data_IF_635288542791
#
_entry.id   IF_635288542791
#
_cell.length_a   1.000
_cell.length_b   1.000
_cell.length_c   1.000
_cell.angle_alpha   90.00
_cell.angle_beta   90.00
_cell.angle_gamma   90.00
#
_symmetry.space_group_name_H-M   'P 1'
#
loop_
_entity.id
_entity.type
_entity.pdbx_description
1 polymer ?
#
# COMPACT_ATOMS: atom_id res chain seq x y z
N UNK A 1 10.99 11.77 -11.73
CA UNK A 1 10.62 11.30 -10.42
C UNK A 1 9.51 12.16 -9.66
N UNK A 2 8.84 12.17 -9.11
CA UNK A 2 7.46 12.35 -8.69
C UNK A 2 7.55 12.54 -6.79
N UNK A 3 8.73 13.77 -6.37
CA UNK A 3 8.98 13.57 -5.51
C UNK A 3 7.50 13.70 -4.71
N UNK A 4 6.53 14.20 -4.93
CA UNK A 4 5.86 14.97 -4.40
C UNK A 4 4.51 14.19 -3.96
N UNK A 5 4.70 12.90 -4.83
CA UNK A 5 3.79 11.55 -4.39
C UNK A 5 4.10 10.71 -3.72
N UNK A 6 6.07 10.64 -3.80
CA UNK A 6 6.28 9.95 -2.85
C UNK A 6 6.09 10.50 -1.25
N UNK A 7 6.18 11.67 -1.50
CA UNK A 7 6.04 12.49 0.26
C UNK A 7 4.71 12.24 0.62
N UNK A 8 4.23 12.49 -0.24
CA UNK A 8 2.19 11.99 0.14
C UNK A 8 2.13 10.64 0.88
N UNK A 9 2.22 9.64 -0.16
CA UNK A 9 2.18 8.60 0.31
C UNK A 9 3.17 7.97 1.83
N UNK A 10 4.31 8.69 1.89
CA UNK A 10 5.05 8.38 3.00
C UNK A 10 4.16 9.20 4.27
N UNK A 11 4.06 10.37 4.07
CA UNK A 11 2.55 11.07 5.62
C UNK A 11 1.41 9.85 5.27
N UNK A 12 1.02 9.89 4.40
CA UNK A 12 -0.73 9.16 4.69
C UNK A 12 -0.55 7.86 4.81
N UNK A 13 0.62 7.34 4.27
CA UNK A 13 0.93 5.31 5.37
C UNK A 13 1.91 5.20 5.55
N UNK A 14 2.00 5.83 7.03
CA UNK A 14 3.88 5.38 7.23
C UNK A 14 4.26 4.31 7.57
N UNK A 15 5.64 3.74 7.45
CA UNK A 15 6.01 2.67 7.85
C UNK A 15 5.61 2.29 9.22
N UNK A 16 4.77 0.69 9.65
CA UNK A 16 4.18 0.13 10.31
C UNK A 16 2.79 0.47 10.28
N UNK A 17 2.28 1.37 9.91
CA UNK A 17 0.72 1.47 9.82
C UNK A 17 0.23 0.17 9.37
N UNK A 18 -1.31 -0.24 9.80
CA UNK A 18 -1.86 -1.14 9.28
C UNK A 18 -2.75 -0.82 7.84
N UNK A 19 -2.69 -1.50 7.05
CA UNK A 19 -3.71 -1.08 5.43
C UNK A 19 -4.55 -2.06 5.31
N UNK A 20 -5.72 -1.56 4.55
CA UNK A 20 -6.90 -2.42 4.14
C UNK A 20 -6.98 -2.02 2.76
N UNK A 21 -6.80 -3.72 1.92
CA UNK A 21 -7.03 -3.09 0.25
C UNK A 21 -8.15 -2.92 -0.08
N UNK A 22 -8.68 -1.77 -1.34
CA UNK A 22 -10.03 -1.40 -1.06
C UNK A 22 -9.48 -2.07 -2.85
N UNK A 23 -8.72 -1.78 -3.76
CA UNK A 23 -8.57 -2.23 -5.19
C UNK A 23 -7.28 -2.25 -5.60
N UNK A 24 -7.07 -3.30 -6.51
CA UNK A 24 -5.63 -3.54 -6.67
C UNK A 24 -5.92 -4.50 -8.51
N UNK A 25 -5.30 -3.33 -9.43
CA UNK A 25 -4.65 -3.85 -10.26
C UNK A 25 -4.04 -4.77 -10.78
N UNK A 26 -4.05 -5.93 -10.65
CA UNK A 26 -2.61 -7.25 -10.67
C UNK A 26 -3.54 -8.58 -11.12
N UNK A 27 -2.73 -9.39 -11.37
CA UNK A 27 -3.89 -10.26 -11.61
C UNK A 27 -3.67 -11.68 -11.23
N UNK A 28 -3.22 -11.58 -9.98
CA UNK A 28 -3.23 -12.14 -8.90
C UNK A 28 -3.16 -11.21 -6.94
N UNK A 29 -4.45 -10.45 -7.42
CA UNK A 29 -4.26 -9.50 -6.07
C UNK A 29 -4.54 -9.95 -4.77
N UNK A 30 -4.10 -9.63 -4.24
CA UNK A 30 -4.72 -10.30 -2.48
C UNK A 30 -6.73 -10.05 -2.38
N UNK A 31 -7.26 -10.70 -1.87
CA UNK A 31 -8.57 -10.35 -1.70
C UNK A 31 -9.23 -9.08 -1.09
N UNK A 32 -10.06 -8.52 -1.92
CA UNK A 32 -10.55 -7.48 -1.25
C UNK A 32 -10.94 -7.16 0.26
N UNK A 33 -10.24 -6.22 0.91
CA UNK A 33 -10.35 -6.41 2.35
C UNK A 33 -9.51 -6.89 3.10
N UNK A 34 -8.43 -7.47 2.93
CA UNK A 34 -7.19 -8.07 2.98
C UNK A 34 -6.67 -6.83 3.65
N UNK A 35 -6.03 -7.37 4.83
CA UNK A 35 -5.06 -6.21 6.14
C UNK A 35 -4.06 -6.21 5.93
N UNK A 36 -3.01 -5.93 5.95
CA UNK A 36 -1.46 -5.85 5.82
C UNK A 36 -0.67 -4.41 6.97
N UNK A 37 0.57 -4.71 6.51
CA UNK A 37 1.56 -3.52 7.33
C UNK A 37 2.42 -3.31 6.18
N UNK A 38 2.06 -1.54 6.32
CA UNK A 38 3.56 -1.10 5.68
C UNK A 38 4.76 -1.34 5.96
N UNK A 39 5.90 -1.34 5.01
CA UNK A 39 7.28 -1.92 5.75
C UNK A 39 8.05 -0.84 4.64
N UNK A 40 7.15 -0.37 3.90
CA UNK A 40 8.20 1.16 3.34
C UNK A 40 7.71 1.42 1.85
N UNK A 41 8.08 2.62 1.19
CA UNK A 41 7.93 3.13 0.03
C UNK A 41 9.62 3.10 -0.61
N UNK A 42 8.37 3.07 -1.95
CA UNK A 42 9.95 2.99 -3.09
C UNK A 42 10.17 4.31 -3.98
N UNK A 43 10.56 4.55 -4.72
CA UNK A 43 11.04 5.88 -5.61
C UNK A 43 9.37 6.28 -6.56
N UNK A 44 8.88 5.13 -7.02
CA UNK A 44 8.04 5.04 -7.91
C UNK A 44 6.41 5.82 -6.74
N UNK A 45 6.74 5.91 -5.68
CA UNK A 45 5.47 6.59 -4.70
C UNK A 45 4.76 5.35 -4.71
N UNK A 46 5.40 4.14 -4.79
CA UNK A 46 4.12 2.46 -4.52
C UNK A 46 4.35 2.20 -2.77
N UNK A 47 3.69 1.93 -2.05
CA UNK A 47 3.48 1.53 -0.68
C UNK A 47 3.95 0.29 -0.83
N UNK A 48 5.13 0.02 0.06
CA UNK A 48 5.48 -1.03 0.30
C UNK A 48 4.55 -1.92 1.03
N UNK A 49 3.83 -3.24 1.06
CA UNK A 49 2.96 -3.91 2.05
C UNK A 49 2.71 -5.44 2.42
N UNK A 50 3.35 -5.57 3.65
CA UNK A 50 3.28 -7.17 4.27
C UNK A 50 1.78 -7.60 4.70
N UNK A 51 1.10 -8.49 3.43
CA UNK A 51 -0.40 -8.62 3.52
C UNK A 51 -0.13 -9.90 4.41
N UNK A 52 -0.92 -9.75 5.25
CA UNK A 52 -1.49 -11.04 6.24
C UNK A 52 -2.20 -12.26 6.05
N UNK A 53 -2.10 -12.25 4.42
CA UNK A 53 -2.23 -13.22 3.63
C UNK A 53 -0.85 -14.20 2.97
N UNK A 54 -0.06 -13.40 2.97
CA UNK A 54 0.95 -14.19 2.70
C UNK A 54 2.03 -13.39 1.48
N UNK A 55 0.98 -12.45 0.71
CA UNK A 55 1.20 -11.29 -0.45
C UNK A 55 2.04 -10.49 -0.29
N UNK A 56 3.43 -10.30 -1.59
CA UNK A 56 4.19 -9.26 -0.87
C UNK A 56 3.67 -8.23 -2.07
N UNK A 57 2.85 -8.16 -2.72
CA UNK A 57 2.37 -7.01 -3.90
C UNK A 57 2.46 -5.75 -3.54
N UNK A 58 3.16 -4.60 -4.08
CA UNK A 58 3.24 -3.57 -3.78
C UNK A 58 1.88 -2.53 -4.03
N UNK A 59 1.63 -1.63 -3.50
CA UNK A 59 0.35 -0.93 -3.75
C UNK A 59 0.90 0.36 -4.86
N UNK A 60 0.34 0.63 -5.99
CA UNK A 60 0.99 1.21 -7.06
C UNK A 60 -0.02 2.59 -6.99
N UNK A 61 0.79 3.56 -6.73
CA UNK A 61 0.64 5.14 -6.85
C UNK A 61 -0.61 5.38 -7.99
N UNK A 62 -1.63 6.05 -7.26
CA UNK A 62 -2.73 6.19 -8.41
C UNK A 62 -3.51 4.94 -9.13
N UNK A 63 -3.24 3.85 -9.05
CA UNK A 63 -3.83 2.75 -9.44
C UNK A 63 -4.24 2.29 -8.66
N UNK A 64 -3.78 1.49 -7.29
CA UNK A 64 -4.40 0.72 -6.54
C UNK A 64 -4.63 1.18 -5.12
N UNK A 65 -6.03 0.98 -4.63
CA UNK A 65 -6.03 2.24 -3.23
C UNK A 65 -6.63 1.24 -1.89
N UNK A 66 -6.04 1.87 -1.41
CA UNK A 66 -6.01 1.33 0.32
C UNK A 66 -6.61 1.71 0.66
N UNK A 67 -6.86 2.20 2.50
CA UNK A 67 -7.21 2.77 3.43
C UNK A 67 -6.16 2.18 4.52
N UNK A 68 -5.87 3.59 5.30
CA UNK A 68 -5.34 3.46 6.67
C UNK A 68 -6.51 2.89 7.73
N UNK A 69 -6.03 1.76 7.96
CA UNK A 69 -6.64 1.53 9.20
C UNK A 69 -6.62 1.80 11.10
N UNK A 70 -7.41 2.73 11.71
CA UNK A 70 -7.04 3.15 12.83
C UNK A 70 -7.45 1.82 14.04
N UNK A 71 -6.15 1.16 14.82
CA UNK A 71 -6.70 0.48 15.88
C UNK A 71 -6.76 0.97 17.25
#
# INVERSE_FOLDING_TARGET
MNSVAKERVERLYPVGCRVKLLEMDDRFPPPIGTLGTVYGHDDLASVLVHWDNGSGLSVVYDVDKIVKIND
#
